data_IF_375458707407
#
_entry.id   IF_375458707407
#
_cell.length_a   1.000
_cell.length_b   1.000
_cell.length_c   1.000
_cell.angle_alpha   90.00
_cell.angle_beta   90.00
_cell.angle_gamma   90.00
#
_symmetry.space_group_name_H-M   'P 1'
#
loop_
_entity.id
_entity.type
_entity.pdbx_description
1 polymer ?
#
# COMPACT_ATOMS: atom_id res chain seq x y z
N UNK A 1 34.90 1.94 -6.76
CA UNK A 1 33.67 0.68 -6.93
C UNK A 1 32.19 1.23 -6.17
N UNK A 2 30.93 1.58 -6.64
CA UNK A 2 29.84 2.34 -5.90
C UNK A 2 29.48 1.25 -5.04
N UNK A 3 29.25 1.44 -3.99
CA UNK A 3 28.93 0.47 -2.86
C UNK A 3 27.30 0.21 -2.73
N UNK A 4 26.39 -0.94 -2.41
CA UNK A 4 25.64 -0.97 -2.45
C UNK A 4 24.74 0.19 -1.04
N UNK A 5 23.74 0.53 -1.19
CA UNK A 5 23.32 1.39 -0.46
C UNK A 5 21.83 0.96 0.43
N UNK A 6 21.58 1.04 1.95
CA UNK A 6 20.77 1.01 2.40
C UNK A 6 19.58 2.13 2.88
N UNK A 7 18.42 1.64 2.54
CA UNK A 7 17.49 2.63 2.69
C UNK A 7 16.71 2.52 3.67
N UNK A 8 15.75 3.04 4.28
CA UNK A 8 14.47 3.09 5.06
C UNK A 8 13.66 3.05 3.95
N UNK A 9 12.42 2.22 3.85
CA UNK A 9 11.16 2.26 3.38
C UNK A 9 10.20 3.53 4.18
N UNK A 10 10.00 4.74 3.43
CA UNK A 10 9.24 5.60 4.00
C UNK A 10 7.60 5.43 3.64
N UNK A 11 7.83 5.23 2.37
CA UNK A 11 6.30 5.22 1.63
C UNK A 11 5.68 4.19 1.06
N UNK A 12 5.17 3.81 0.13
CA UNK A 12 4.61 2.85 -0.37
C UNK A 12 2.97 3.12 -1.38
N UNK A 13 2.99 3.09 -2.50
CA UNK A 13 1.94 3.50 -3.50
C UNK A 13 1.92 2.40 -4.43
N UNK A 14 0.83 2.03 -4.32
CA UNK A 14 0.41 0.98 -5.59
C UNK A 14 -0.22 2.34 -6.65
N UNK A 15 0.53 2.07 -7.92
CA UNK A 15 0.20 2.77 -9.09
C UNK A 15 0.12 2.48 -10.00
N UNK A 16 -0.86 1.51 -9.66
CA UNK A 16 -2.13 1.30 -10.80
C UNK A 16 -3.35 1.08 -10.11
N UNK A 17 -3.48 1.92 -8.98
CA UNK A 17 -4.65 2.15 -8.45
C UNK A 17 -4.63 3.74 -8.45
N UNK A 18 -6.24 4.00 -9.04
CA UNK A 18 -6.62 5.45 -8.49
C UNK A 18 -6.59 5.95 -7.13
N UNK A 19 -6.33 7.47 -6.83
CA UNK A 19 -6.49 7.69 -5.51
C UNK A 19 -7.63 7.58 -5.07
N UNK A 20 -8.62 7.83 -6.24
CA UNK A 20 -10.46 7.63 -5.77
C UNK A 20 -10.48 6.54 -4.69
N UNK A 21 -10.01 4.85 -5.71
CA UNK A 21 -10.14 3.93 -5.01
C UNK A 21 -9.79 3.81 -4.30
N UNK A 22 -8.15 4.16 -3.48
CA UNK A 22 -7.30 4.30 -2.71
C UNK A 22 -8.07 4.59 -1.71
N UNK A 23 -8.49 6.03 -1.89
CA UNK A 23 -9.53 6.55 -0.38
C UNK A 23 -10.43 5.97 -0.03
N UNK A 24 -11.29 4.72 -0.81
CA UNK A 24 -12.37 4.00 -0.73
C UNK A 24 -11.95 3.05 0.13
N UNK A 25 -10.98 2.41 -0.47
CA UNK A 25 -10.51 0.98 0.59
C UNK A 25 -9.76 1.94 2.06
N UNK A 26 -9.09 2.83 2.06
CA UNK A 26 -8.61 3.42 3.19
C UNK A 26 -9.75 3.91 4.57
N UNK A 27 -10.84 3.95 3.54
CA UNK A 27 -12.25 4.37 4.44
C UNK A 27 -12.55 2.84 5.49
N UNK A 28 -13.16 2.54 4.04
CA UNK A 28 -13.60 0.84 4.80
C UNK A 28 -12.64 0.11 5.69
N UNK A 29 -11.39 0.14 5.62
CA UNK A 29 -10.77 -0.54 6.94
C UNK A 29 -10.61 0.36 7.54
N UNK A 30 -10.71 1.46 7.71
CA UNK A 30 -10.68 2.20 9.06
C UNK A 30 -12.50 2.30 9.87
N UNK A 31 -13.30 1.88 9.21
CA UNK A 31 -14.65 1.78 9.67
C UNK A 31 -14.74 0.19 10.00
N UNK A 32 -14.00 -0.87 9.56
CA UNK A 32 -14.37 -2.12 9.76
C UNK A 32 -13.47 -2.20 10.84
N UNK A 33 -12.07 -1.43 11.54
CA UNK A 33 -11.27 -1.37 12.53
C UNK A 33 -12.06 -0.74 14.09
N UNK A 34 -13.08 0.31 13.30
CA UNK A 34 -13.63 0.68 14.46
C UNK A 34 -14.68 0.22 14.49
N UNK A 35 -15.45 -0.80 13.96
CA UNK A 35 -16.72 -1.47 14.26
C UNK A 35 -16.35 -2.64 15.26
N UNK A 36 -15.17 -3.48 14.77
CA UNK A 36 -14.61 -4.61 15.44
C UNK A 36 -14.72 -3.72 17.18
N UNK A 37 -13.78 -2.82 17.31
CA UNK A 37 -13.29 -2.12 18.49
C UNK A 37 -14.64 -1.95 19.21
N UNK A 38 -15.73 -1.03 18.53
CA UNK A 38 -17.01 -1.17 19.50
C UNK A 38 -18.07 -2.09 19.59
N UNK A 39 -17.84 -3.03 18.80
CA UNK A 39 -18.11 -5.03 19.33
C UNK A 39 -17.14 -5.21 20.37
N UNK A 40 -16.58 -5.05 20.73
CA UNK A 40 -15.62 -5.22 22.23
C UNK A 40 -16.07 -4.88 23.24
N UNK A 41 -15.95 -3.43 23.28
CA UNK A 41 -16.27 -2.58 24.22
C UNK A 41 -17.56 -2.27 24.97
N UNK A 42 -18.10 -2.88 23.41
CA UNK A 42 -20.03 -3.00 24.02
C UNK A 42 -20.47 -4.43 23.71
N UNK A 43 -20.74 -4.69 25.62
CA UNK A 43 -21.46 -5.94 25.61
C UNK A 43 -22.79 -5.86 25.34
N UNK A 44 -23.44 -5.89 24.67
CA UNK A 44 -25.08 -5.72 24.24
C UNK A 44 -25.37 -5.92 22.99
N UNK A 45 -25.82 -7.03 22.88
CA UNK A 45 -26.09 -7.46 21.50
C UNK A 45 -27.36 -6.74 20.85
N UNK A 46 -27.35 -6.25 19.85
CA UNK A 46 -28.18 -5.84 18.78
C UNK A 46 -28.39 -6.39 17.34
N UNK A 47 -29.34 -7.30 17.01
CA UNK A 47 -29.81 -7.74 16.01
C UNK A 47 -28.94 -7.50 15.13
N UNK A 48 -28.61 -8.65 14.25
CA UNK A 48 -28.22 -9.47 12.59
C UNK A 48 -28.68 -8.06 11.84
N UNK A 49 -28.61 -7.12 11.12
CA UNK A 49 -28.66 -6.04 10.45
C UNK A 49 -28.88 -7.25 9.03
N UNK A 50 -29.72 -7.82 8.17
CA UNK A 50 -30.46 -8.57 7.18
C UNK A 50 -29.49 -8.08 5.85
N UNK A 51 -28.89 -8.65 5.13
CA UNK A 51 -28.23 -8.81 3.85
C UNK A 51 -29.25 -7.93 2.45
N UNK A 52 -28.75 -7.11 2.42
CA UNK A 52 -29.25 -6.75 1.03
C UNK A 52 -27.85 -6.70 0.06
N UNK A 53 -28.32 -7.15 -0.99
CA UNK A 53 -29.19 -7.61 -1.68
C UNK A 53 -29.06 -8.68 -2.96
N UNK A 54 -29.77 -9.92 -2.40
CA UNK A 54 -29.36 -10.48 -4.09
C UNK A 54 -30.10 -10.13 -4.93
N UNK A 55 -29.29 -10.19 -6.21
CA UNK A 55 -29.60 -9.61 -7.40
C UNK A 55 -30.08 -11.00 -8.29
N UNK A 56 -30.82 -11.80 -8.56
CA UNK A 56 -31.38 -12.74 -8.97
C UNK A 56 -32.32 -12.12 -9.88
N UNK A 57 -31.91 -12.06 -11.15
CA UNK A 57 -32.63 -12.03 -12.75
C UNK A 57 -31.17 -12.05 -13.57
N UNK A 58 -30.96 -13.56 -14.00
CA UNK A 58 -30.35 -13.96 -15.29
C UNK A 58 -30.54 -13.01 -16.42
N UNK A 59 -29.77 -12.31 -17.10
CA UNK A 59 -29.83 -12.60 -18.50
C UNK A 59 -28.26 -12.18 -19.04
N UNK A 60 -26.97 -13.36 -19.62
CA UNK A 60 -25.96 -12.99 -20.29
C UNK A 60 -24.76 -12.67 -19.47
N UNK A 61 -24.36 -12.99 -18.26
CA UNK A 61 -22.71 -12.51 -18.01
C UNK A 61 -22.39 -12.41 -19.37
N UNK A 62 -22.11 -11.40 -19.32
CA UNK A 62 -20.67 -10.81 -20.34
C UNK A 62 -19.24 -10.49 -19.55
N UNK A 63 -18.78 -12.22 -19.72
CA UNK A 63 -17.54 -12.28 -18.50
C UNK A 63 -16.85 -11.32 -18.79
N UNK A 64 -16.87 -9.93 -18.51
CA UNK A 64 -15.29 -9.39 -19.13
C UNK A 64 -14.74 -9.84 -17.98
N UNK A 65 -13.15 -10.70 -18.34
CA UNK A 65 -12.43 -11.19 -17.36
C UNK A 65 -12.02 -10.05 -16.75
N UNK A 66 -12.62 -9.80 -15.64
CA UNK A 66 -12.13 -8.80 -14.41
C UNK A 66 -10.27 -9.02 -14.16
N UNK A 67 -9.08 -9.35 -15.08
CA UNK A 67 -7.84 -9.27 -15.19
C UNK A 67 -7.73 -8.21 -13.97
N UNK A 68 -7.63 -8.35 -12.47
CA UNK A 68 -7.18 -7.63 -11.61
C UNK A 68 -5.68 -7.53 -12.26
N UNK A 69 -5.32 -6.23 -12.33
CA UNK A 69 -3.88 -5.71 -12.84
C UNK A 69 -3.20 -6.26 -11.67
N UNK A 70 -1.59 -7.09 -11.63
CA UNK A 70 -1.38 -7.47 -11.24
C UNK A 70 -0.59 -5.71 -10.47
N UNK A 71 -0.32 -5.44 -9.12
CA UNK A 71 -0.21 -4.35 -8.29
C UNK A 71 1.23 -3.85 -8.71
N UNK A 72 1.31 -2.67 -8.72
CA UNK A 72 2.58 -2.13 -9.25
C UNK A 72 3.01 -0.93 -8.77
N UNK A 73 3.87 -1.07 -7.39
CA UNK A 73 4.36 -0.39 -6.44
C UNK A 73 5.36 0.79 -6.62
N UNK A 74 5.00 2.24 -6.33
CA UNK A 74 6.06 2.92 -5.87
C UNK A 74 6.74 2.72 -4.54
N UNK A 75 7.90 3.03 -4.48
CA UNK A 75 8.62 3.48 -3.00
C UNK A 75 9.17 4.74 -3.49
N UNK A 76 8.52 5.41 -1.67
CA UNK A 76 9.51 6.21 -1.50
C UNK A 76 10.70 5.65 -0.61
N UNK A 77 11.78 5.82 -0.68
CA UNK A 77 13.30 5.56 0.50
C UNK A 77 13.89 6.86 0.80
N UNK A 78 14.36 6.72 1.94
CA UNK A 78 15.25 7.26 3.22
C UNK A 78 16.30 6.79 3.34
N UNK A 79 17.83 7.69 3.04
CA UNK A 79 18.84 7.21 3.40
C UNK A 79 19.46 7.07 4.77
N UNK A 80 20.64 7.13 5.15
CA UNK A 80 21.22 7.47 6.36
C UNK A 80 21.13 8.73 7.13
N UNK A 81 21.52 9.54 5.70
CA UNK A 81 21.41 11.49 5.66
C UNK A 81 20.07 11.45 5.47
N UNK A 82 18.72 11.05 5.86
CA UNK A 82 17.38 11.74 5.30
C UNK A 82 17.22 12.48 4.43
N UNK A 83 17.69 11.67 3.07
CA UNK A 83 17.68 12.25 1.79
C UNK A 83 16.60 11.28 1.33
N UNK A 84 15.70 11.73 0.57
CA UNK A 84 14.94 11.06 -0.20
C UNK A 84 14.68 10.97 -1.65
N UNK A 85 14.52 9.22 -2.40
CA UNK A 85 14.46 9.04 -3.54
C UNK A 85 13.23 8.37 -3.94
N UNK A 86 12.81 8.33 -5.25
CA UNK A 86 11.87 7.45 -5.50
C UNK A 86 12.34 5.70 -5.88
N UNK A 87 11.46 4.98 -5.87
CA UNK A 87 12.05 3.54 -6.31
C UNK A 87 10.42 2.99 -6.73
N UNK A 88 10.62 2.51 -8.54
CA UNK A 88 9.70 1.69 -9.21
C UNK A 88 10.19 0.20 -9.34
N UNK A 89 9.11 -0.45 -8.89
CA UNK A 89 9.03 -1.54 -9.47
C UNK A 89 8.55 -1.55 -10.84
N UNK A 90 9.77 -2.25 -11.29
CA UNK A 90 9.69 -2.67 -12.66
C UNK A 90 9.71 -4.09 -13.00
N UNK A 91 10.07 -5.24 -11.91
CA UNK A 91 9.66 -6.56 -12.11
C UNK A 91 9.30 -6.78 -10.91
N UNK A 92 8.04 -8.01 -10.39
CA UNK A 92 7.00 -7.97 -9.26
C UNK A 92 8.44 -8.50 -8.11
N UNK A 93 8.33 -7.43 -6.88
CA UNK A 93 9.08 -7.69 -6.33
C UNK A 93 7.99 -8.63 -4.54
N UNK A 94 8.83 -9.51 -4.66
CA UNK A 94 7.88 -10.84 -3.86
C UNK A 94 7.83 -10.03 -2.27
N UNK A 95 8.70 -9.34 -1.55
CA UNK A 95 8.53 -9.04 -0.23
C UNK A 95 6.91 -8.22 -0.23
N UNK A 96 6.82 -7.41 -1.31
CA UNK A 96 5.57 -6.96 -1.60
C UNK A 96 3.85 -7.25 -2.12
N UNK A 97 4.14 -8.56 -1.76
CA UNK A 97 3.16 -9.56 -2.38
C UNK A 97 3.37 -10.90 -0.93
N UNK A 98 3.67 -10.46 -0.07
CA UNK A 98 3.84 -10.92 0.82
C UNK A 98 2.73 -11.22 2.10
N UNK A 99 2.16 -9.87 1.89
CA UNK A 99 1.10 -9.69 2.40
C UNK A 99 -0.87 -9.09 1.47
N UNK A 100 -1.87 -9.60 1.80
CA UNK A 100 -3.00 -9.04 1.05
C UNK A 100 -3.34 -7.42 1.07
N UNK A 101 -2.74 -6.90 2.28
CA UNK A 101 -3.01 -6.00 3.17
C UNK A 101 -2.66 -4.62 1.87
N UNK A 102 -3.70 -3.80 2.43
CA UNK A 102 -3.23 -2.43 1.48
C UNK A 102 -1.51 -1.38 1.42
N UNK A 103 -1.22 -2.15 2.67
CA UNK A 103 0.41 -1.51 2.89
C UNK A 103 1.04 -3.19 3.16
N UNK A 104 2.19 -3.58 1.86
CA UNK A 104 2.18 -5.24 1.78
C UNK A 104 3.54 -5.33 2.81
N UNK A 105 3.80 -3.91 2.99
CA UNK A 105 5.27 -4.25 4.17
C UNK A 105 4.86 -3.13 4.89
N UNK A 106 5.31 -3.21 6.18
CA UNK A 106 5.74 -2.00 7.80
C UNK A 106 6.45 -1.01 7.28
N UNK A 107 5.58 0.39 7.04
CA UNK A 107 7.08 1.60 7.08
C UNK A 107 7.68 1.38 8.16
N UNK A 108 9.31 2.03 7.64
CA UNK A 108 10.66 2.06 8.60
C UNK A 108 11.16 0.48 7.96
N UNK A 109 10.72 -0.35 7.74
CA UNK A 109 11.43 -1.81 6.67
C UNK A 109 12.81 -0.97 6.17
N UNK A 110 13.87 -2.10 5.80
CA UNK A 110 15.03 -1.38 5.67
C UNK A 110 15.31 -2.48 4.11
N UNK A 111 15.75 -1.47 3.29
CA UNK A 111 15.57 -2.24 2.17
C UNK A 111 17.05 -1.78 1.65
N UNK A 112 18.11 -2.62 0.92
CA UNK A 112 19.13 -3.13 0.51
C UNK A 112 19.01 -2.68 -1.05
N UNK A 113 19.79 -1.67 -1.66
CA UNK A 113 19.32 -1.18 -3.05
C UNK A 113 20.80 -1.84 -3.63
N UNK A 114 21.00 -2.95 -4.26
CA UNK A 114 22.20 -3.07 -4.71
C UNK A 114 22.90 -2.21 -6.02
N UNK A 115 23.98 -2.40 -5.82
CA UNK A 115 25.33 -2.07 -7.13
C UNK A 115 24.55 -2.34 -8.64
N UNK A 116 24.51 -1.75 -9.27
CA UNK A 116 23.89 -1.60 -10.74
C UNK A 116 22.52 -1.71 -10.50
N UNK A 117 21.57 -1.04 -9.83
CA UNK A 117 20.16 -0.78 -9.80
C UNK A 117 20.30 0.39 -10.93
N UNK A 118 19.74 0.33 -12.21
CA UNK A 118 19.21 2.16 -13.42
C UNK A 118 18.72 2.55 -12.09
N UNK A 119 19.34 4.02 -12.30
CA UNK A 119 18.77 5.10 -11.73
C UNK A 119 18.19 6.18 -13.11
N UNK A 120 16.62 6.45 -13.42
CA UNK A 120 16.30 7.15 -14.38
C UNK A 120 15.69 8.74 -13.62
N UNK A 121 15.73 9.69 -14.66
CA UNK A 121 15.23 10.97 -14.12
C UNK A 121 16.42 11.62 -13.02
N UNK A 122 17.54 10.96 -12.62
CA UNK A 122 18.61 11.36 -11.40
C UNK A 122 18.36 11.17 -9.79
N UNK A 123 16.90 10.44 -10.11
CA UNK A 123 16.60 10.44 -8.43
C UNK A 123 15.28 9.18 -8.58
N UNK A 124 15.11 8.48 -9.48
CA UNK A 124 14.54 7.23 -9.11
C UNK A 124 15.24 6.14 -9.53
N UNK A 125 15.00 5.05 -8.90
CA UNK A 125 15.15 3.72 -8.84
C UNK A 125 14.64 2.78 -9.58
N UNK A 126 14.70 2.02 -10.37
CA UNK A 126 14.26 1.23 -10.69
C UNK A 126 14.77 -0.34 -10.33
N UNK A 127 13.89 -0.95 -9.75
CA UNK A 127 13.85 -2.33 -8.63
C UNK A 127 13.30 -3.59 -9.57
N UNK A 128 14.26 -4.11 -9.35
CA UNK A 128 14.20 -5.81 -9.88
C UNK A 128 14.41 -6.81 -8.43
N UNK A 129 14.23 -8.12 -8.71
CA UNK A 129 14.29 -9.00 -7.79
C UNK A 129 16.18 -9.39 -7.63
N UNK A 130 16.92 -8.53 -8.20
CA UNK A 130 18.61 -8.85 -8.61
C UNK A 130 19.19 -7.86 -8.36
N UNK A 131 18.50 -6.50 -7.99
CA UNK A 131 18.96 -5.30 -7.84
C UNK A 131 18.39 -4.89 -6.20
N UNK A 132 17.68 -5.55 -5.41
CA UNK A 132 17.33 -5.42 -3.87
C UNK A 132 16.98 -6.18 -3.48
N UNK A 133 17.08 -6.19 -2.32
CA UNK A 133 17.25 -6.95 -0.94
C UNK A 133 16.71 -6.32 -0.24
N UNK A 134 15.21 -6.88 0.46
CA UNK A 134 14.56 -6.70 1.36
C UNK A 134 14.80 -6.90 2.59
N UNK A 135 15.40 -6.35 3.93
CA UNK A 135 15.85 -6.82 5.20
C UNK A 135 15.19 -6.97 6.48
N UNK A 136 13.70 -6.61 6.28
CA UNK A 136 12.31 -6.04 6.65
C UNK A 136 12.76 -5.24 8.00
N UNK A 137 12.40 -5.51 9.04
CA UNK A 137 11.80 -4.23 10.35
C UNK A 137 10.80 -3.58 10.06
N UNK A 138 10.79 -2.78 11.04
CA UNK A 138 9.61 -1.04 11.09
C UNK A 138 10.26 -0.42 11.82
N UNK A 139 9.46 0.95 12.33
CA UNK A 139 9.34 1.66 12.81
C UNK A 139 8.11 2.32 13.26
N UNK A 140 8.03 1.81 14.37
CA UNK A 140 6.57 1.49 14.77
C UNK A 140 5.42 3.03 14.83
N UNK A 141 6.62 4.69 14.97
CA UNK A 141 5.73 5.47 15.32
C UNK A 141 5.31 5.30 13.48
N UNK A 142 6.13 5.19 11.99
CA UNK A 142 5.27 5.09 10.81
C UNK A 142 4.26 4.71 10.72
N UNK A 143 4.13 3.93 11.45
CA UNK A 143 2.81 2.98 11.30
C UNK A 143 1.81 3.33 12.70
N UNK A 144 1.88 3.88 13.16
CA UNK A 144 0.84 4.25 14.03
C UNK A 144 -0.20 5.78 13.17
N UNK A 145 -1.39 5.01 12.88
CA UNK A 145 -2.78 5.53 12.39
C UNK A 145 -2.58 5.90 11.12
N UNK A 146 -1.07 5.14 10.39
CA UNK A 146 -1.04 4.97 8.69
C UNK A 146 -2.69 5.07 8.09
N UNK A 147 -3.36 4.04 8.31
CA UNK A 147 -4.48 4.06 7.52
C UNK A 147 -5.26 5.70 7.58
N UNK A 148 -5.42 6.30 8.68
CA UNK A 148 -6.10 7.71 9.09
C UNK A 148 -5.25 8.74 8.15
N UNK A 149 -3.94 8.83 8.41
CA UNK A 149 -3.37 9.53 7.55
C UNK A 149 -3.20 9.83 6.35
N UNK A 150 -2.74 8.65 6.07
CA UNK A 150 -3.00 8.24 4.40
C UNK A 150 -3.86 9.09 3.95
N UNK A 151 -5.01 8.50 4.94
CA UNK A 151 -6.81 8.83 3.64
C UNK A 151 -6.80 10.29 3.90
N UNK A 152 -6.64 11.12 4.62
CA UNK A 152 -6.40 12.56 4.77
C UNK A 152 -5.22 13.04 3.69
N UNK A 153 -4.24 12.70 4.11
CA UNK A 153 -3.00 12.75 2.66
C UNK A 153 -3.60 12.81 1.24
N UNK A 154 -4.24 11.30 0.76
CA UNK A 154 -4.98 11.70 -0.51
C UNK A 154 -5.72 12.52 -0.96
N UNK A 155 -6.98 12.68 -0.10
CA UNK A 155 -8.38 13.37 0.49
C UNK A 155 -7.79 14.54 -0.36
N UNK A 156 -6.05 15.20 0.39
CA UNK A 156 -6.22 16.61 0.10
C UNK A 156 -5.49 16.32 -0.92
N UNK A 157 -4.41 15.53 -1.34
CA UNK A 157 -3.93 15.88 -2.94
C UNK A 157 -4.80 15.87 -4.18
N UNK A 158 -5.91 14.85 -4.11
CA UNK A 158 -7.05 15.11 -5.27
C UNK A 158 -8.34 16.49 -4.90
N UNK A 159 -7.90 16.89 -4.28
CA UNK A 159 -9.02 18.07 -3.34
C UNK A 159 -10.17 17.47 -3.41
N UNK A 160 -10.57 16.07 -2.53
CA UNK A 160 -11.69 15.38 -2.46
C UNK A 160 -12.54 15.75 -1.52
N UNK A 161 -13.60 15.98 -2.28
CA UNK A 161 -14.94 16.76 -1.45
C UNK A 161 -15.97 15.83 -1.09
N UNK A 162 -15.86 14.15 -1.07
CA UNK A 162 -16.69 13.03 -1.04
C UNK A 162 -16.57 12.52 0.68
#
# INVERSE_FOLDING_TARGET
MTPDTLFQIVAIRDVSRSAVSYIESLAELIDANEGFYDRQTRSRPRKQRVIRSANVDGDAHEHWPTQTATPTYRLTLQDAHGNLCYAHEIEPLPFLRSSPDLYPVRLGSKLLVQKGATVVFGSAFQLTPSTCRFLGGELPHMNHDLYRRELQNFKREINYTG
#
